data_IF_405829994664
#
_entry.id   IF_405829994664
#
_cell.length_a   1.000
_cell.length_b   1.000
_cell.length_c   1.000
_cell.angle_alpha   90.00
_cell.angle_beta   90.00
_cell.angle_gamma   90.00
#
_symmetry.space_group_name_H-M   'P 1'
#
loop_
_entity.id
_entity.type
_entity.pdbx_description
1 polymer ?
#
# COMPACT_ATOMS: atom_id res chain seq x y z
N UNK A 1 -20.88 15.81 22.18
CA UNK A 1 -21.46 16.52 23.65
C UNK A 1 -23.03 16.64 23.02
N UNK A 2 -24.30 16.38 24.09
CA UNK A 2 -25.86 17.11 23.33
C UNK A 2 -25.87 18.46 23.10
N UNK A 3 -25.21 19.41 23.55
CA UNK A 3 -25.00 20.65 23.64
C UNK A 3 -24.45 21.19 22.24
N UNK A 4 -23.88 20.06 21.50
CA UNK A 4 -22.84 20.79 20.31
C UNK A 4 -24.19 20.61 19.21
N UNK A 5 -24.73 19.77 19.36
CA UNK A 5 -26.12 18.96 18.26
C UNK A 5 -27.56 19.89 18.29
N UNK A 6 -27.60 20.75 19.92
CA UNK A 6 -28.72 21.45 19.78
C UNK A 6 -28.76 22.60 18.90
N UNK A 7 -27.89 23.49 18.27
CA UNK A 7 -27.89 24.15 17.05
C UNK A 7 -28.75 23.72 15.84
N UNK A 8 -28.26 22.12 15.76
CA UNK A 8 -28.43 21.57 14.54
C UNK A 8 -29.84 21.10 13.79
N UNK A 9 -30.70 21.27 15.47
CA UNK A 9 -32.32 20.89 15.58
C UNK A 9 -32.74 19.22 15.22
N UNK A 10 -32.60 18.77 15.80
CA UNK A 10 -33.26 17.19 15.87
C UNK A 10 -34.14 16.69 14.37
N UNK A 11 -34.33 15.49 13.51
CA UNK A 11 -34.68 15.06 12.81
C UNK A 11 -36.28 15.57 13.02
N UNK A 12 -36.98 15.81 12.15
CA UNK A 12 -38.44 16.03 12.44
C UNK A 12 -39.09 14.97 12.06
N UNK A 13 -40.38 15.46 13.67
CA UNK A 13 -40.82 13.86 13.67
C UNK A 13 -41.51 13.55 12.92
N UNK A 14 -41.79 12.20 12.14
CA UNK A 14 -42.46 12.02 11.19
C UNK A 14 -43.74 11.77 11.38
N UNK A 15 -44.78 12.14 10.60
CA UNK A 15 -46.05 12.32 10.44
C UNK A 15 -46.70 11.44 11.61
N UNK A 16 -47.36 11.54 12.67
CA UNK A 16 -48.12 10.87 13.47
C UNK A 16 -49.47 10.39 12.96
N UNK A 17 -49.95 9.65 12.47
CA UNK A 17 -51.39 8.89 12.09
C UNK A 17 -51.91 8.30 13.63
N UNK A 18 -52.57 9.00 14.19
CA UNK A 18 -53.26 8.68 15.20
C UNK A 18 -53.99 6.93 15.43
N UNK A 19 -53.77 6.61 14.27
CA UNK A 19 -54.78 4.99 14.27
C UNK A 19 -53.15 3.83 13.80
N UNK A 20 -53.05 3.08 14.94
CA UNK A 20 -52.55 1.79 15.21
C UNK A 20 -53.63 0.94 14.86
N UNK A 21 -53.56 0.68 13.47
CA UNK A 21 -53.83 -0.78 12.76
C UNK A 21 -54.10 -0.22 11.64
N UNK A 22 -52.94 -0.15 10.36
CA UNK A 22 -52.56 -0.47 9.33
C UNK A 22 -52.05 0.47 8.27
N UNK A 23 -50.46 0.03 7.46
CA UNK A 23 -49.74 0.84 6.77
C UNK A 23 -50.45 2.12 6.15
N UNK A 24 -51.23 3.01 6.45
CA UNK A 24 -51.76 3.98 5.97
C UNK A 24 -50.70 4.78 4.82
N UNK A 25 -51.00 4.75 3.52
CA UNK A 25 -49.53 5.68 2.60
C UNK A 25 -50.26 7.33 3.40
N UNK A 26 -49.27 7.85 3.74
CA UNK A 26 -49.02 9.47 3.91
C UNK A 26 -49.73 9.98 3.02
N UNK A 27 -50.71 11.22 2.97
CA UNK A 27 -51.26 11.89 1.86
C UNK A 27 -50.06 12.83 1.61
N UNK A 28 -50.27 13.57 0.37
CA UNK A 28 -48.90 14.17 -0.36
C UNK A 28 -49.61 15.61 0.22
N UNK A 29 -50.24 15.95 0.94
CA UNK A 29 -50.16 17.06 1.44
C UNK A 29 -48.97 17.18 3.07
N UNK A 30 -49.32 15.87 3.51
CA UNK A 30 -48.70 15.66 5.09
C UNK A 30 -46.52 15.54 4.32
N UNK A 31 -46.95 15.04 3.18
CA UNK A 31 -45.44 14.50 2.40
C UNK A 31 -44.89 16.13 1.73
N UNK A 32 -45.65 16.84 1.51
CA UNK A 32 -44.85 18.22 1.10
C UNK A 32 -44.96 18.56 2.08
N UNK A 33 -45.44 19.07 3.40
CA UNK A 33 -45.06 19.52 4.57
C UNK A 33 -44.05 18.98 5.57
N UNK A 34 -43.79 17.79 5.07
CA UNK A 34 -42.18 17.10 5.76
C UNK A 34 -41.09 17.49 5.21
N UNK A 35 -41.10 17.06 3.76
CA UNK A 35 -40.22 17.67 2.57
C UNK A 35 -39.89 19.15 2.96
N UNK A 36 -40.85 20.29 2.66
CA UNK A 36 -40.82 21.82 3.31
C UNK A 36 -40.11 22.02 4.45
N UNK A 37 -40.33 20.82 5.69
CA UNK A 37 -39.59 21.36 7.08
C UNK A 37 -38.58 20.96 6.87
N UNK A 38 -38.08 19.61 6.08
CA UNK A 38 -36.42 18.81 5.88
C UNK A 38 -35.65 19.89 5.18
N UNK A 39 -36.49 20.56 4.00
CA UNK A 39 -35.32 21.68 3.50
C UNK A 39 -35.16 22.74 3.94
N UNK A 40 -35.86 23.12 4.98
CA UNK A 40 -35.78 24.39 5.98
C UNK A 40 -34.74 24.13 6.93
N UNK A 41 -34.85 22.90 7.62
CA UNK A 41 -33.38 22.09 8.63
C UNK A 41 -32.30 22.05 7.94
N UNK A 42 -32.41 21.88 6.92
CA UNK A 42 -31.00 21.81 5.86
C UNK A 42 -30.58 23.06 5.66
N UNK A 43 -31.68 24.23 5.26
CA UNK A 43 -31.17 25.54 5.46
C UNK A 43 -30.69 26.18 6.28
N UNK A 44 -31.35 25.66 7.44
CA UNK A 44 -30.67 25.99 9.05
C UNK A 44 -29.29 25.48 9.09
N UNK A 45 -29.20 24.47 8.83
CA UNK A 45 -27.59 23.76 9.32
C UNK A 45 -26.79 24.35 8.33
N UNK A 46 -27.24 24.57 7.18
CA UNK A 46 -25.96 25.24 6.63
C UNK A 46 -25.43 26.40 6.50
N UNK A 47 -26.94 27.38 7.21
CA UNK A 47 -26.59 28.55 7.35
C UNK A 47 -25.22 28.61 8.83
N UNK A 48 -26.11 27.85 9.86
CA UNK A 48 -25.06 27.78 10.91
C UNK A 48 -23.76 26.54 10.58
N UNK A 49 -23.32 26.11 9.97
CA UNK A 49 -22.22 25.55 8.98
C UNK A 49 -21.10 26.89 8.71
N UNK A 50 -21.68 27.40 7.70
CA UNK A 50 -21.06 28.75 7.02
C UNK A 50 -20.77 29.28 8.42
N UNK A 51 -21.76 29.69 9.52
CA UNK A 51 -21.48 30.66 10.05
C UNK A 51 -19.97 30.23 10.98
N UNK A 52 -20.25 29.40 11.44
CA UNK A 52 -19.21 28.66 12.21
C UNK A 52 -17.73 28.24 11.74
N UNK A 53 -17.98 28.36 10.17
CA UNK A 53 -16.76 28.77 8.96
C UNK A 53 -16.33 29.83 9.57
N UNK A 54 -17.22 31.10 8.77
CA UNK A 54 -16.72 32.26 8.98
C UNK A 54 -16.31 32.59 10.44
N UNK A 55 -16.52 32.16 11.23
CA UNK A 55 -16.07 32.67 13.03
C UNK A 55 -14.69 31.90 13.35
N UNK A 56 -13.98 30.72 12.42
CA UNK A 56 -12.70 30.06 12.47
C UNK A 56 -13.59 29.17 13.25
N UNK A 57 -14.06 28.94 13.76
CA UNK A 57 -14.60 27.70 14.39
C UNK A 57 -14.46 25.91 14.01
N UNK A 58 -14.73 26.19 12.63
CA UNK A 58 -14.61 25.05 11.67
C UNK A 58 -13.95 25.34 10.86
N UNK A 59 -12.48 24.25 11.02
CA UNK A 59 -11.24 24.57 9.55
C UNK A 59 -12.03 24.61 8.22
N UNK A 60 -11.49 25.50 7.23
CA UNK A 60 -11.94 25.39 5.91
C UNK A 60 -11.10 24.09 5.69
N UNK A 61 -11.73 22.81 5.71
CA UNK A 61 -11.02 22.04 5.29
C UNK A 61 -10.86 21.78 3.08
N UNK A 62 -11.47 22.09 2.35
CA UNK A 62 -11.08 22.92 0.97
C UNK A 62 -10.16 23.46 0.88
N UNK A 63 -9.53 24.66 1.78
CA UNK A 63 -9.13 25.57 2.18
C UNK A 63 -7.74 24.78 1.95
N UNK A 64 -7.51 23.81 3.45
CA UNK A 64 -6.33 23.28 3.90
C UNK A 64 -5.80 22.15 2.51
N UNK A 65 -6.72 21.44 1.32
CA UNK A 65 -6.53 20.68 0.70
C UNK A 65 -6.05 21.36 -0.40
N UNK A 66 -6.33 22.63 -1.12
CA UNK A 66 -5.60 23.37 -1.58
C UNK A 66 -4.16 23.88 -1.42
N UNK A 67 -4.09 24.29 -0.10
CA UNK A 67 -2.82 24.52 0.24
C UNK A 67 -1.54 23.33 0.83
N UNK A 68 -2.48 22.79 1.09
CA UNK A 68 -1.87 21.15 0.39
C UNK A 68 -1.09 20.80 -0.62
N UNK A 69 -2.21 20.67 -1.83
CA UNK A 69 -1.74 20.45 -3.16
C UNK A 69 -0.92 21.69 -3.52
N UNK A 70 -0.93 22.80 -3.27
CA UNK A 70 -0.34 23.64 -4.06
C UNK A 70 1.48 23.42 -3.39
N UNK A 71 1.61 22.91 -2.35
CA UNK A 71 2.75 22.60 -1.52
C UNK A 71 3.74 21.26 -2.22
N UNK A 72 2.90 20.72 -2.79
CA UNK A 72 2.96 19.09 -3.68
C UNK A 72 3.67 19.67 -5.03
N UNK A 73 2.59 20.75 -5.38
CA UNK A 73 2.90 21.56 -6.73
C UNK A 73 4.67 22.19 -6.89
N UNK A 74 4.65 22.79 -5.84
CA UNK A 74 5.66 23.76 -5.22
C UNK A 74 6.98 22.74 -4.99
N UNK A 75 6.79 21.63 -4.47
CA UNK A 75 8.44 21.08 -4.18
C UNK A 75 8.34 20.26 -6.05
N UNK A 76 7.62 20.11 -6.95
CA UNK A 76 7.36 19.22 -7.81
C UNK A 76 8.28 20.56 -8.91
N UNK A 77 8.28 21.98 -8.67
CA UNK A 77 9.08 22.90 -9.79
C UNK A 77 10.01 22.92 -9.21
N UNK A 78 10.34 22.95 -8.15
CA UNK A 78 11.80 23.37 -7.13
C UNK A 78 12.26 22.41 -6.49
N UNK A 79 12.18 20.94 -6.63
CA UNK A 79 12.69 20.13 -5.85
C UNK A 79 14.23 20.05 -4.83
N UNK A 80 14.91 20.67 -6.02
CA UNK A 80 16.34 20.93 -5.61
C UNK A 80 16.49 21.56 -4.32
N UNK A 81 15.75 23.00 -4.53
CA UNK A 81 15.78 24.40 -3.40
C UNK A 81 15.09 23.90 -1.95
N UNK A 82 14.21 22.84 -2.61
CA UNK A 82 13.23 22.63 -1.17
C UNK A 82 14.09 21.65 -0.29
N UNK A 83 14.71 20.68 -1.15
CA UNK A 83 15.55 19.18 -1.01
C UNK A 83 16.66 20.06 0.03
N UNK A 84 17.42 20.85 -0.17
CA UNK A 84 18.24 21.69 0.47
C UNK A 84 17.73 22.34 1.75
N UNK A 85 16.79 23.09 1.36
CA UNK A 85 16.28 23.50 2.55
C UNK A 85 16.28 22.72 3.86
N UNK A 86 15.28 21.75 3.20
CA UNK A 86 15.17 20.62 4.31
C UNK A 86 16.04 19.82 4.62
N UNK A 87 17.15 19.44 4.57
CA UNK A 87 18.53 19.20 4.94
C UNK A 87 19.37 20.14 6.20
N UNK A 88 19.35 21.35 5.50
CA UNK A 88 20.07 22.35 6.22
C UNK A 88 19.24 22.34 7.32
N UNK A 89 18.17 22.28 7.22
CA UNK A 89 17.03 22.45 8.37
C UNK A 89 17.09 21.43 9.28
N UNK A 90 17.12 19.87 9.05
CA UNK A 90 18.11 18.66 9.95
C UNK A 90 19.17 18.97 10.39
N UNK A 91 20.43 19.64 9.62
CA UNK A 91 21.32 20.22 10.62
C UNK A 91 21.35 20.84 11.25
N UNK A 92 20.80 22.03 11.40
CA UNK A 92 20.79 23.22 12.19
C UNK A 92 19.66 22.49 13.66
N UNK A 93 18.43 21.51 13.25
CA UNK A 93 17.72 20.98 14.25
C UNK A 93 18.80 19.87 15.18
N UNK A 94 19.79 19.08 14.78
CA UNK A 94 20.60 18.67 15.29
C UNK A 94 21.93 19.05 15.95
N UNK A 95 22.70 20.38 15.92
CA UNK A 95 23.21 21.18 16.38
C UNK A 95 22.80 22.04 17.94
N UNK A 96 21.31 21.89 18.24
CA UNK A 96 20.11 22.84 19.00
C UNK A 96 20.00 21.72 20.20
N UNK A 97 19.65 20.38 19.53
CA UNK A 97 19.41 19.34 20.77
C UNK A 97 20.08 18.91 21.69
N UNK A 98 21.22 20.26 21.60
CA UNK A 98 22.18 19.60 22.89
C UNK A 98 22.27 20.72 23.94
N UNK A 99 21.67 21.89 23.82
CA UNK A 99 21.36 22.87 24.53
C UNK A 99 20.10 23.12 25.54
N UNK A 100 18.83 22.77 24.75
CA UNK A 100 17.50 23.33 25.31
C UNK A 100 16.46 22.50 25.42
N UNK A 101 16.24 21.89 27.00
CA UNK A 101 15.22 21.24 27.48
C UNK A 101 14.14 22.24 27.90
N UNK A 102 13.71 22.95 26.57
CA UNK A 102 12.67 23.92 27.54
C UNK A 102 11.16 24.20 26.26
N UNK A 103 10.37 22.32 26.05
CA UNK A 103 9.54 22.45 25.99
C UNK A 103 8.23 23.38 25.75
N UNK A 104 8.94 24.14 23.89
CA UNK A 104 7.59 25.15 23.06
C UNK A 104 7.98 24.52 21.86
N UNK A 105 7.09 23.19 21.71
CA UNK A 105 6.91 23.22 20.20
C UNK A 105 5.73 24.25 19.81
N UNK A 106 6.41 25.44 19.39
CA UNK A 106 5.21 26.72 18.13
C UNK A 106 4.80 25.51 17.20
N UNK A 107 4.05 24.78 17.44
CA UNK A 107 2.82 23.94 16.36
C UNK A 107 1.99 25.42 15.65
N UNK A 108 2.84 25.95 14.75
CA UNK A 108 1.80 26.71 13.85
C UNK A 108 1.33 26.49 12.85
N UNK A 109 0.51 25.93 12.59
CA UNK A 109 -1.03 25.37 11.67
C UNK A 109 -0.35 25.39 10.22
N UNK A 110 0.68 25.65 9.46
CA UNK A 110 1.24 25.50 8.23
C UNK A 110 1.90 24.42 8.11
N UNK A 111 1.69 23.34 7.18
CA UNK A 111 2.56 22.54 6.90
C UNK A 111 3.89 23.15 6.03
N UNK A 112 4.39 23.63 6.68
CA UNK A 112 5.52 25.08 5.45
C UNK A 112 6.38 23.96 4.57
N UNK A 113 6.58 22.43 4.36
CA UNK A 113 7.81 21.75 4.14
C UNK A 113 6.50 20.40 3.42
N UNK A 114 6.87 20.36 2.26
CA UNK A 114 6.63 18.80 1.50
C UNK A 114 6.71 17.33 2.34
N UNK A 115 7.35 17.17 3.91
CA UNK A 115 7.03 16.08 4.64
C UNK A 115 5.69 16.67 5.73
N UNK A 116 5.35 17.55 6.06
CA UNK A 116 4.80 17.74 6.77
C UNK A 116 3.17 17.72 5.68
N UNK A 117 3.29 18.36 4.71
CA UNK A 117 2.63 18.10 3.85
C UNK A 117 1.68 17.08 3.65
N UNK A 118 2.54 15.84 3.22
CA UNK A 118 2.45 14.64 2.84
C UNK A 118 1.96 13.61 4.21
N UNK A 119 2.52 14.29 5.26
CA UNK A 119 2.07 13.58 7.16
C UNK A 119 0.43 14.37 7.09
N UNK A 120 0.30 15.43 6.61
CA UNK A 120 -1.01 16.12 7.21
C UNK A 120 -2.51 15.57 6.21
N UNK A 121 -1.72 15.41 4.72
CA UNK A 121 -2.76 14.41 3.89
C UNK A 121 -2.70 13.17 4.02
N UNK A 122 -2.20 12.46 4.89
CA UNK A 122 -2.04 11.09 5.12
C UNK A 122 -3.11 10.93 5.94
N UNK A 123 -3.39 11.85 6.98
CA UNK A 123 -4.19 12.06 7.82
C UNK A 123 -5.54 12.59 7.54
N UNK A 124 -5.55 13.74 6.61
CA UNK A 124 -6.86 14.35 5.95
C UNK A 124 -7.73 13.64 5.20
N UNK A 125 -6.58 12.52 3.94
CA UNK A 125 -7.37 11.66 2.95
C UNK A 125 -7.56 10.14 3.93
N UNK A 126 -7.42 10.20 5.01
CA UNK A 126 -8.63 8.88 5.78
C UNK A 126 -9.83 9.00 5.84
N UNK A 127 -10.32 9.94 5.51
CA UNK A 127 -11.58 10.62 6.02
C UNK A 127 -11.98 11.03 3.81
N UNK A 128 -12.92 9.34 4.16
CA UNK A 128 -13.48 9.45 2.31
C UNK A 128 -14.25 10.41 1.67
N UNK A 129 -14.77 11.69 2.31
CA UNK A 129 -15.38 12.86 1.81
C UNK A 129 -13.80 13.45 1.54
N UNK A 130 -13.20 13.73 2.25
CA UNK A 130 -11.97 14.33 2.10
C UNK A 130 -10.64 14.05 1.35
N UNK A 131 -10.81 12.72 1.04
CA UNK A 131 -9.98 12.03 -0.27
C UNK A 131 -10.62 12.64 -2.17
N UNK A 132 -12.17 12.38 -1.83
CA UNK A 132 -12.80 12.42 -2.98
C UNK A 132 -12.85 13.99 -3.16
N UNK A 133 -12.68 15.16 -1.96
CA UNK A 133 -12.39 16.38 -2.44
C UNK A 133 -10.81 16.72 -3.01
N UNK A 134 -10.02 15.93 -2.09
CA UNK A 134 -8.76 16.18 -2.70
C UNK A 134 -8.60 15.15 -4.25
N UNK A 135 -8.98 14.22 -4.64
CA UNK A 135 -8.90 14.22 -6.12
C UNK A 135 -9.46 15.08 -7.20
N UNK A 136 -10.54 15.32 -6.50
CA UNK A 136 -11.80 16.77 -7.20
C UNK A 136 -11.11 18.03 -7.64
N UNK A 137 -10.49 18.46 -6.74
CA UNK A 137 -9.07 19.79 -6.55
C UNK A 137 -7.86 19.31 -7.54
N UNK A 138 -7.50 18.52 -7.81
CA UNK A 138 -6.71 18.03 -9.02
C UNK A 138 -5.32 17.43 -8.27
N UNK A 139 -5.68 17.21 -7.00
CA UNK A 139 -4.52 16.72 -6.17
C UNK A 139 -3.83 15.33 -6.35
N UNK A 140 -4.59 14.78 -6.81
CA UNK A 140 -4.02 13.16 -7.28
C UNK A 140 -2.66 12.79 -8.03
N UNK A 141 -2.88 13.45 -9.64
CA UNK A 141 -1.69 13.77 -10.02
C UNK A 141 -0.57 14.04 -9.78
N UNK A 142 -0.51 14.99 -9.17
CA UNK A 142 0.90 15.79 -8.41
C UNK A 142 1.17 14.76 -6.82
N UNK A 143 0.26 13.88 -6.56
CA UNK A 143 0.27 13.09 -5.06
C UNK A 143 1.27 11.98 -5.71
N UNK A 144 0.73 11.46 -7.03
CA UNK A 144 1.66 10.33 -7.56
C UNK A 144 2.87 10.41 -8.21
N UNK A 145 2.88 11.82 -8.95
CA UNK A 145 3.86 12.32 -9.25
C UNK A 145 5.53 12.48 -8.79
N UNK A 146 5.49 12.16 -7.33
CA UNK A 146 6.24 12.33 -6.34
C UNK A 146 6.72 11.05 -5.91
N UNK A 147 5.95 9.81 -6.75
CA UNK A 147 6.50 8.51 -6.70
C UNK A 147 8.17 8.40 -7.29
N UNK A 148 8.24 8.97 -8.52
CA UNK A 148 8.77 9.29 -9.41
C UNK A 148 10.11 9.63 -9.71
N UNK A 149 11.32 9.12 -9.17
CA UNK A 149 12.24 9.21 -8.75
C UNK A 149 13.32 10.35 -9.78
N UNK A 150 12.67 10.35 -11.12
CA UNK A 150 13.55 11.46 -11.80
C UNK A 150 12.68 13.00 -11.37
N UNK A 151 11.81 12.92 -10.97
CA UNK A 151 11.02 14.22 -11.10
C UNK A 151 11.97 15.26 -9.49
N UNK A 152 12.44 14.22 -8.52
CA UNK A 152 13.59 14.62 -7.46
C UNK A 152 14.78 15.46 -7.82
N UNK A 153 15.17 15.77 -8.42
CA UNK A 153 16.53 16.91 -9.30
C UNK A 153 17.38 16.92 -7.86
N UNK A 154 18.68 15.93 -8.41
CA UNK A 154 19.64 16.13 -7.17
C UNK A 154 21.02 16.56 -8.59
N UNK A 155 22.20 17.05 -8.18
CA UNK A 155 23.29 16.97 -8.93
C UNK A 155 24.17 15.78 -8.24
N UNK A 156 25.09 15.75 -8.67
CA UNK A 156 25.83 14.35 -8.80
C UNK A 156 26.88 14.81 -7.64
N UNK A 157 26.84 15.39 -6.65
CA UNK A 157 28.31 15.25 -5.57
C UNK A 157 28.17 14.35 -4.91
N UNK A 158 29.00 13.84 -4.50
CA UNK A 158 29.17 11.96 -3.96
C UNK A 158 28.29 12.26 -2.42
N UNK A 159 28.92 13.18 -1.70
CA UNK A 159 28.63 12.84 -0.26
C UNK A 159 26.79 13.00 0.33
N UNK A 160 27.14 14.75 -0.06
CA UNK A 160 25.76 15.28 -0.03
C UNK A 160 24.42 14.21 -0.83
N UNK A 161 24.94 13.17 -1.67
CA UNK A 161 24.08 12.59 -2.41
C UNK A 161 23.32 12.00 -1.58
N UNK A 162 24.06 11.18 -0.90
CA UNK A 162 23.37 9.61 0.13
C UNK A 162 22.20 10.00 1.40
N UNK A 163 22.42 11.62 1.49
CA UNK A 163 21.25 12.13 2.82
C UNK A 163 19.94 12.89 1.44
N UNK A 164 20.52 13.26 0.29
CA UNK A 164 19.57 14.02 -0.31
C UNK A 164 18.71 12.43 -0.66
N UNK A 165 19.47 11.37 -1.17
CA UNK A 165 18.52 10.10 -1.73
C UNK A 165 17.60 9.21 -0.14
N UNK A 166 18.23 9.33 0.44
CA UNK A 166 17.66 9.18 1.77
C UNK A 166 16.22 10.14 2.30
N UNK A 167 16.18 11.50 1.85
CA UNK A 167 15.13 12.14 1.90
C UNK A 167 14.45 12.54 0.75
N UNK A 168 14.40 11.90 -0.52
CA UNK A 168 13.82 11.41 -1.50
C UNK A 168 13.17 10.57 -1.38
N UNK A 169 13.60 9.31 -0.74
CA UNK A 169 13.12 7.68 -0.40
C UNK A 169 11.78 8.05 0.72
N UNK A 170 12.09 9.14 2.13
CA UNK A 170 11.10 9.44 2.47
C UNK A 170 10.14 10.12 1.96
N UNK A 171 10.08 10.71 1.09
CA UNK A 171 8.67 11.69 0.41
C UNK A 171 8.25 10.92 -0.40
N UNK A 172 8.82 9.69 -1.15
CA UNK A 172 8.39 8.79 -1.89
C UNK A 172 7.77 7.99 -1.10
N UNK A 173 8.29 7.31 0.33
CA UNK A 173 7.54 6.47 1.28
C UNK A 173 6.12 7.31 2.56
N UNK A 174 6.06 8.33 1.95
CA UNK A 174 5.40 9.50 2.88
C UNK A 174 3.88 9.48 1.47
N UNK A 175 4.20 9.48 0.11
CA UNK A 175 3.56 9.85 -0.58
C UNK A 175 3.01 8.34 -1.50
N UNK A 176 3.36 7.52 -1.27
CA UNK A 176 3.03 5.95 -1.49
C UNK A 176 2.20 5.13 -0.31
N UNK A 177 2.31 6.09 1.29
CA UNK A 177 1.46 5.95 1.74
C UNK A 177 0.15 6.43 2.09
N UNK A 178 0.26 7.80 1.66
CA UNK A 178 -1.12 8.77 1.74
C UNK A 178 -1.80 8.04 0.19
N UNK A 179 -0.78 7.47 -0.86
CA UNK A 179 -1.97 6.83 -2.04
C UNK A 179 -2.70 5.81 -1.24
N UNK A 180 -1.82 4.87 -1.11
CA UNK A 180 -2.40 3.93 -0.19
C UNK A 180 -3.89 4.10 0.92
N UNK A 181 -3.87 5.43 1.49
CA UNK A 181 -4.70 5.90 2.76
C UNK A 181 -5.50 6.36 2.39
N UNK A 182 -5.57 7.01 1.06
CA UNK A 182 -6.77 8.23 0.21
C UNK A 182 -7.55 7.01 -0.58
N UNK A 183 -7.15 5.71 -0.99
CA UNK A 183 -7.86 4.97 -1.70
C UNK A 183 -8.70 3.74 -0.40
N UNK A 184 -7.76 3.63 0.83
CA UNK A 184 -8.61 2.60 1.22
C UNK A 184 -9.30 1.03 0.88
N UNK A 185 -8.58 0.79 -0.24
CA UNK A 185 -9.58 -0.55 -0.50
C UNK A 185 -10.42 -0.24 -0.49
N UNK A 186 -11.40 1.05 -0.91
CA UNK A 186 -12.98 1.08 -0.95
C UNK A 186 -13.35 1.01 -2.83
N UNK A 187 -14.33 0.52 -3.04
CA UNK A 187 -14.84 0.17 -3.84
C UNK A 187 -15.10 1.16 -4.95
N UNK A 188 -15.40 2.60 -4.30
CA UNK A 188 -15.67 3.88 -5.37
C UNK A 188 -14.33 4.04 -6.27
N UNK A 189 -13.14 4.64 -5.38
CA UNK A 189 -11.80 4.79 -6.06
C UNK A 189 -10.88 3.40 -6.63
N UNK A 190 -11.60 2.26 -7.11
CA UNK A 190 -10.83 1.17 -7.90
C UNK A 190 -10.48 1.85 -9.14
N UNK A 191 -10.74 2.95 -9.55
CA UNK A 191 -10.83 3.44 -10.69
C UNK A 191 -9.33 4.50 -11.03
N UNK A 192 -9.09 4.98 -9.57
CA UNK A 192 -7.89 5.61 -9.23
C UNK A 192 -6.24 5.50 -10.09
N UNK A 193 -6.61 3.80 -9.10
CA UNK A 193 -5.32 2.86 -9.97
C UNK A 193 -4.68 2.90 -10.75
N UNK A 194 -5.85 3.44 -11.88
CA UNK A 194 -5.39 3.24 -13.34
C UNK A 194 -5.69 4.67 -14.25
N UNK A 195 -6.09 5.56 -13.60
CA UNK A 195 -5.89 6.67 -13.67
C UNK A 195 -4.73 7.15 -14.44
N UNK A 196 -4.55 8.04 -15.65
CA UNK A 196 -3.54 8.08 -16.44
C UNK A 196 -3.02 9.78 -15.95
N UNK A 197 -1.51 9.58 -15.40
CA UNK A 197 -1.46 10.71 -15.16
C UNK A 197 0.06 11.45 -15.73
N UNK A 198 0.32 10.79 -17.11
CA UNK A 198 1.40 10.94 -17.62
C UNK A 198 1.30 12.23 -18.11
N UNK A 199 0.27 13.07 -18.40
CA UNK A 199 0.48 14.37 -18.79
C UNK A 199 0.95 15.45 -17.78
N UNK A 200 0.19 15.36 -16.40
CA UNK A 200 1.27 15.88 -15.21
C UNK A 200 2.26 15.77 -15.35
N UNK A 201 3.12 14.29 -15.01
CA UNK A 201 4.11 13.31 -15.05
C UNK A 201 5.36 14.55 -15.86
N UNK A 202 4.73 14.51 -17.26
CA UNK A 202 5.45 14.94 -18.16
C UNK A 202 5.53 16.28 -18.09
N UNK A 203 4.83 16.84 -18.05
CA UNK A 203 4.95 18.13 -17.44
C UNK A 203 5.85 18.92 -16.48
N UNK A 204 5.80 18.11 -15.48
CA UNK A 204 6.94 18.37 -14.82
C UNK A 204 8.16 18.09 -14.49
N UNK A 205 8.41 16.88 -15.85
CA UNK A 205 10.21 16.95 -16.37
C UNK A 205 10.08 17.57 -17.37
N UNK A 206 11.48 18.51 -16.74
CA UNK A 206 11.72 20.25 -17.62
C UNK A 206 12.68 19.22 -18.78
N UNK A 207 12.23 19.34 -19.88
CA UNK A 207 13.11 19.30 -20.98
C UNK A 207 14.31 18.54 -21.26
N UNK A 208 14.11 17.06 -20.73
CA UNK A 208 15.41 16.21 -20.49
C UNK A 208 14.71 15.06 -21.32
N UNK A 209 14.97 14.71 -22.69
CA UNK A 209 15.11 13.86 -23.40
C UNK A 209 13.55 13.20 -23.78
N UNK A 210 12.92 13.17 -25.43
CA UNK A 210 12.15 12.94 -26.15
C UNK A 210 11.15 11.77 -26.01
N UNK A 211 12.50 10.72 -25.32
CA UNK A 211 12.02 8.79 -26.21
C UNK A 211 11.20 8.66 -25.33
N UNK A 212 10.19 9.20 -24.16
CA UNK A 212 9.13 8.40 -23.33
C UNK A 212 7.87 8.75 -22.94
N UNK A 213 7.56 9.76 -24.39
CA UNK A 213 6.67 10.45 -23.94
C UNK A 213 5.18 9.90 -24.17
N UNK A 214 4.63 8.55 -24.26
CA UNK A 214 4.02 7.68 -24.96
C UNK A 214 3.95 6.84 -23.99
N UNK A 215 4.25 6.75 -22.89
CA UNK A 215 3.99 5.52 -21.84
C UNK A 215 2.98 6.25 -20.75
N UNK A 216 1.80 5.11 -20.25
CA UNK A 216 0.93 5.27 -19.80
C UNK A 216 1.24 5.30 -18.01
N UNK A 217 1.02 6.34 -17.74
CA UNK A 217 1.14 6.48 -16.32
C UNK A 217 0.42 6.55 -15.18
N UNK A 218 0.38 5.40 -14.18
CA UNK A 218 -0.81 5.51 -13.41
C UNK A 218 0.05 5.33 -11.67
N UNK A 219 -0.63 5.62 -10.98
CA UNK A 219 -0.51 5.15 -9.50
C UNK A 219 -0.05 3.80 -9.60
N UNK A 220 -0.32 2.42 -9.94
CA UNK A 220 0.08 1.43 -10.06
C UNK A 220 1.34 0.61 -11.21
N UNK A 221 1.25 1.53 -12.48
CA UNK A 221 2.52 1.26 -12.78
C UNK A 221 3.97 2.16 -12.23
N UNK A 222 3.51 3.04 -11.44
CA UNK A 222 4.85 3.63 -10.47
C UNK A 222 4.83 3.12 -9.48
N UNK A 223 4.41 2.61 -8.97
CA UNK A 223 4.56 2.04 -7.74
C UNK A 223 5.18 0.23 -7.69
N UNK A 224 4.54 -0.19 -8.64
CA UNK A 224 5.58 -1.16 -9.93
C UNK A 224 6.70 -1.09 -10.39
N UNK A 225 7.01 0.15 -11.18
CA UNK A 225 8.26 0.67 -11.39
C UNK A 225 9.45 0.81 -10.56
N UNK A 226 8.94 1.01 -8.54
CA UNK A 226 10.33 0.91 -7.85
C UNK A 226 10.65 -0.50 -7.84
N UNK A 227 10.01 -1.23 -7.80
CA UNK A 227 10.34 -2.48 -7.63
C UNK A 227 11.47 -2.81 -9.19
N UNK A 228 10.97 -2.85 -10.11
CA UNK A 228 11.88 -3.08 -11.26
C UNK A 228 12.84 -2.52 -11.46
N UNK A 229 12.93 -1.00 -10.90
CA UNK A 229 14.33 -0.23 -11.07
C UNK A 229 15.26 -1.01 -10.21
N UNK A 230 14.99 -1.49 -8.89
CA UNK A 230 15.37 -2.31 -8.14
C UNK A 230 16.15 -3.43 -8.92
N UNK A 231 15.37 -3.88 -9.31
CA UNK A 231 15.91 -5.54 -9.83
C UNK A 231 17.10 -5.12 -10.87
N UNK A 232 17.16 -3.87 -11.76
CA UNK A 232 17.42 -3.49 -12.82
C UNK A 232 19.18 -3.49 -12.56
N UNK A 233 19.02 -2.33 -11.21
CA UNK A 233 19.63 -1.86 -10.62
C UNK A 233 20.84 -3.10 -10.24
N UNK A 234 20.20 -4.25 -9.64
CA UNK A 234 20.87 -5.22 -9.37
C UNK A 234 21.44 -6.28 -10.12
N UNK A 235 20.61 -6.40 -11.25
CA UNK A 235 21.21 -7.57 -12.77
C UNK A 235 22.29 -6.77 -12.81
N UNK A 236 22.33 -4.98 -12.99
CA UNK A 236 23.40 -4.32 -13.48
C UNK A 236 24.82 -4.04 -12.52
N UNK A 237 24.80 -4.41 -11.30
CA UNK A 237 25.70 -4.94 -10.26
C UNK A 237 26.39 -6.36 -10.39
N UNK A 238 25.58 -7.17 -10.57
CA UNK A 238 25.74 -8.46 -10.79
C UNK A 238 26.42 -8.82 -12.40
N UNK A 239 26.28 -7.89 -13.50
CA UNK A 239 26.96 -7.90 -14.37
C UNK A 239 28.39 -7.43 -14.34
N UNK A 240 28.77 -6.47 -13.56
CA UNK A 240 29.55 -6.14 -13.17
C UNK A 240 30.57 -6.95 -12.31
N UNK A 241 30.17 -8.19 -11.99
CA UNK A 241 31.08 -9.15 -11.26
C UNK A 241 31.29 -8.93 -10.21
N UNK A 242 31.14 -8.29 -9.64
CA UNK A 242 30.40 -8.39 -7.72
C UNK A 242 29.51 -9.21 -7.23
N UNK A 243 29.93 -10.07 -6.39
CA UNK A 243 29.19 -11.26 -6.28
C UNK A 243 28.49 -10.86 -5.01
N UNK A 244 29.11 -9.74 -4.12
CA UNK A 244 28.56 -9.26 -3.13
C UNK A 244 27.73 -8.29 -3.61
N UNK A 245 26.24 -7.71 -3.89
CA UNK A 245 25.54 -6.76 -4.33
C UNK A 245 25.68 -5.86 -2.49
N UNK A 246 26.49 -5.55 -2.44
CA UNK A 246 26.87 -4.20 -1.42
C UNK A 246 26.75 -3.16 -2.70
N UNK A 247 25.27 -2.72 -3.01
CA UNK A 247 25.47 -0.97 -3.44
C UNK A 247 26.13 -0.19 -2.98
N UNK A 248 26.56 0.46 -3.85
CA UNK A 248 27.78 1.85 -3.57
C UNK A 248 27.65 2.21 -2.67
N UNK A 249 28.51 1.85 -1.24
CA UNK A 249 28.79 2.54 -0.20
C UNK A 249 27.79 3.19 0.23
N UNK A 250 26.21 2.58 0.80
CA UNK A 250 25.42 3.35 0.68
C UNK A 250 25.30 3.48 2.43
N UNK A 251 25.36 5.05 3.54
CA UNK A 251 24.97 4.64 4.64
C UNK A 251 24.01 3.69 5.34
N UNK A 252 23.76 3.70 6.29
CA UNK A 252 23.16 2.51 6.94
C UNK A 252 21.49 3.26 7.23
N UNK A 253 21.63 4.41 7.00
CA UNK A 253 20.53 5.76 7.29
C UNK A 253 19.98 5.56 5.48
N UNK A 254 20.57 5.47 4.66
CA UNK A 254 19.75 5.06 3.06
C UNK A 254 19.40 4.28 2.89
N UNK A 255 20.28 3.10 3.06
CA UNK A 255 19.48 2.00 3.14
C UNK A 255 18.46 1.53 3.89
N UNK A 256 17.95 2.41 5.12
CA UNK A 256 17.44 2.29 5.56
C UNK A 256 16.18 2.87 5.03
N UNK A 257 16.10 4.06 5.17
CA UNK A 257 14.85 5.09 4.00
C UNK A 257 14.39 4.23 3.00
N UNK A 258 15.53 3.64 2.37
CA UNK A 258 15.12 2.63 0.96
C UNK A 258 14.07 1.28 1.24
N UNK A 259 14.84 0.63 2.21
CA UNK A 259 14.26 -0.59 2.84
C UNK A 259 12.16 -0.17 3.73
N UNK A 260 12.52 1.07 4.26
CA UNK A 260 11.24 1.81 3.99
C UNK A 260 10.13 2.66 3.05
N UNK A 261 11.03 3.09 2.56
CA UNK A 261 10.39 3.15 0.87
C UNK A 261 9.24 1.87 0.38
N UNK A 262 10.41 1.04 0.30
CA UNK A 262 9.35 -0.50 -0.33
C UNK A 262 8.45 -0.91 0.62
N UNK A 263 8.70 -0.88 1.69
CA UNK A 263 7.33 -1.08 2.83
C UNK A 263 6.25 -0.26 2.50
N UNK A 264 6.33 1.01 2.40
CA UNK A 264 5.27 2.01 1.91
C UNK A 264 4.46 1.65 0.56
N UNK A 265 5.51 1.87 0.18
CA UNK A 265 5.14 0.92 -1.84
C UNK A 265 4.01 -0.37 -1.71
N UNK A 266 4.60 -1.30 -1.18
CA UNK A 266 3.80 -2.09 -0.83
C UNK A 266 2.50 -2.44 -0.20
N UNK A 267 2.79 -1.09 0.45
CA UNK A 267 1.25 -1.13 1.41
C UNK A 267 0.13 -0.43 0.07
N UNK A 268 0.96 0.76 -0.58
CA UNK A 268 -0.09 1.45 -1.15
C UNK A 268 -0.73 0.89 -2.86
N UNK A 269 0.59 -0.12 -2.99
CA UNK A 269 0.08 -0.79 -3.90
C UNK A 269 -1.04 -2.04 -3.51
N UNK A 270 -0.70 -2.56 -2.38
CA UNK A 270 -2.00 -3.49 -2.10
C UNK A 270 -3.34 -2.68 -1.95
N UNK A 271 -3.01 -1.53 -0.78
CA UNK A 271 -4.75 -0.67 -0.84
C UNK A 271 -4.81 -0.67 -2.56
N UNK A 272 -4.27 -0.65 -3.53
CA UNK A 272 -4.95 -0.26 -5.21
C UNK A 272 -5.18 -1.73 -5.64
N UNK A 273 -4.61 -3.15 -5.42
CA UNK A 273 -4.90 -4.24 -5.93
C UNK A 273 -6.39 -4.92 -4.69
N UNK A 274 -6.09 -4.41 -3.60
CA UNK A 274 -7.56 -5.73 -3.23
C UNK A 274 -8.96 -5.27 -3.49
N UNK A 275 -9.29 -6.57 -3.69
CA UNK A 275 -10.78 -5.65 -4.74
C UNK A 275 -10.82 -5.11 -5.45
N UNK A 276 -9.59 -5.08 -6.53
CA UNK A 276 -9.73 -4.26 -7.61
C UNK A 276 -9.62 -5.13 -9.03
N UNK A 277 -10.03 -5.65 -9.58
CA UNK A 277 -10.19 -7.02 -11.23
C UNK A 277 -9.38 -6.08 -11.82
N UNK A 278 -10.21 -5.16 -11.80
CA UNK A 278 -9.17 -4.43 -13.03
C UNK A 278 -7.29 -4.21 -13.00
N UNK A 279 -7.33 -3.37 -11.98
CA UNK A 279 -5.83 -3.08 -11.59
C UNK A 279 -4.78 -4.65 -10.93
N UNK A 280 -5.78 -5.66 -10.66
CA UNK A 280 -5.18 -6.59 -10.48
C UNK A 280 -4.72 -6.91 -12.07
N UNK A 281 -5.31 -6.95 -13.09
CA UNK A 281 -5.18 -7.75 -14.15
C UNK A 281 -4.32 -7.21 -14.96
N UNK A 282 -4.30 -5.84 -15.21
CA UNK A 282 -3.12 -4.81 -15.50
C UNK A 282 -1.94 -4.85 -14.48
N UNK A 283 -2.11 -5.33 -13.64
CA UNK A 283 -0.35 -5.30 -12.86
C UNK A 283 -0.36 -6.59 -13.15
N UNK A 284 -0.89 -7.73 -13.52
CA UNK A 284 0.00 -8.93 -14.15
C UNK A 284 0.06 -9.14 -15.61
N UNK A 285 -0.30 -8.10 -16.33
CA UNK A 285 -0.08 -7.87 -17.77
C UNK A 285 1.23 -7.22 -17.83
N UNK A 286 1.72 -6.73 -16.91
CA UNK A 286 2.92 -5.95 -16.61
C UNK A 286 4.25 -6.66 -15.99
N UNK A 287 3.47 -7.94 -15.69
CA UNK A 287 4.64 -9.00 -15.32
C UNK A 287 5.04 -8.75 -13.64
N UNK A 288 4.10 -8.09 -12.71
CA UNK A 288 4.19 -7.46 -11.77
C UNK A 288 3.89 -8.09 -10.70
N UNK A 289 3.97 -9.44 -10.45
CA UNK A 289 4.01 -10.52 -9.63
C UNK A 289 5.37 -11.04 -9.62
N UNK A 290 5.86 -11.14 -10.94
CA UNK A 290 7.30 -11.94 -10.90
C UNK A 290 8.42 -10.59 -10.35
N UNK A 291 8.14 -9.40 -10.61
CA UNK A 291 9.07 -8.37 -10.09
C UNK A 291 9.02 -8.37 -8.61
N UNK A 292 7.96 -8.37 -7.82
CA UNK A 292 7.63 -8.47 -6.45
C UNK A 292 8.29 -9.60 -6.24
N UNK A 293 8.34 -10.91 -6.44
CA UNK A 293 9.12 -12.15 -5.75
C UNK A 293 10.34 -11.85 -5.85
N UNK A 294 10.84 -11.79 -7.04
CA UNK A 294 12.31 -11.46 -7.44
C UNK A 294 12.96 -10.62 -6.66
N UNK A 295 12.05 -9.69 -6.56
CA UNK A 295 12.63 -8.60 -5.21
C UNK A 295 12.86 -9.13 -4.27
N UNK A 296 11.70 -9.83 -3.35
CA UNK A 296 12.16 -10.63 -2.21
C UNK A 296 13.04 -11.55 -2.23
N UNK A 297 13.05 -11.92 -2.88
CA UNK A 297 13.88 -13.40 -2.90
C UNK A 297 15.59 -12.71 -3.36
N UNK A 298 15.58 -11.60 -4.39
CA UNK A 298 16.84 -10.93 -4.17
C UNK A 298 17.30 -10.35 -2.58
N UNK A 299 16.32 -9.84 -2.19
CA UNK A 299 16.72 -9.35 -0.88
C UNK A 299 16.86 -9.94 0.41
N UNK A 300 16.42 -11.03 0.32
CA UNK A 300 16.58 -11.87 1.12
C UNK A 300 17.88 -13.07 0.89
N UNK A 301 17.97 -13.18 -0.22
CA UNK A 301 19.03 -13.69 -0.63
C UNK A 301 20.88 -13.26 -0.80
N UNK A 302 21.13 -11.23 -0.69
CA UNK A 302 21.84 -10.84 -0.49
C UNK A 302 22.77 -11.00 0.83
N UNK A 303 23.65 -12.01 1.24
CA UNK A 303 24.77 -12.11 2.12
C UNK A 303 24.77 -10.45 2.60
N UNK A 304 24.46 -10.21 2.99
CA UNK A 304 24.99 -8.73 3.78
C UNK A 304 26.10 -9.70 5.09
N UNK A 305 27.16 -8.68 4.76
CA UNK A 305 28.21 -9.31 5.37
C UNK A 305 28.02 -9.28 6.63
N UNK A 306 28.95 -10.00 8.19
CA UNK A 306 28.72 -9.80 8.87
C UNK A 306 28.97 -8.87 10.00
N UNK A 307 29.07 -7.64 8.95
CA UNK A 307 28.39 -6.17 9.54
C UNK A 307 27.09 -5.61 9.41
N UNK A 308 26.18 -6.13 9.04
CA UNK A 308 24.88 -6.13 8.72
C UNK A 308 24.04 -5.54 10.02
N UNK A 309 23.27 -4.08 9.69
CA UNK A 309 22.80 -3.97 10.80
C UNK A 309 21.65 -4.94 10.95
N UNK A 310 21.15 -5.50 12.03
CA UNK A 310 19.86 -6.14 12.68
C UNK A 310 18.76 -5.77 12.01
N UNK A 311 18.37 -4.30 12.05
CA UNK A 311 17.33 -3.53 11.96
C UNK A 311 16.98 -3.31 10.63
N UNK A 312 17.52 -3.72 9.31
CA UNK A 312 17.63 -3.54 8.07
C UNK A 312 17.02 -5.10 7.91
N UNK A 313 17.85 -6.08 8.37
CA UNK A 313 17.28 -7.59 8.33
C UNK A 313 16.40 -7.30 8.54
N UNK A 314 15.53 -6.62 9.76
CA UNK A 314 14.37 -7.02 10.17
C UNK A 314 13.41 -6.05 9.16
N UNK A 315 13.45 -5.03 8.41
CA UNK A 315 12.63 -4.62 7.43
C UNK A 315 12.77 -5.38 6.02
N UNK A 316 13.77 -5.88 5.54
CA UNK A 316 13.40 -6.89 4.67
C UNK A 316 12.57 -8.01 5.01
N UNK A 317 12.80 -8.68 5.98
CA UNK A 317 11.58 -10.21 6.21
C UNK A 317 10.47 -9.37 6.53
N UNK A 318 10.46 -7.91 7.02
CA UNK A 318 8.98 -7.58 7.32
C UNK A 318 8.56 -7.43 5.90
N UNK A 319 9.46 -7.13 4.59
CA UNK A 319 8.97 -6.54 3.66
C UNK A 319 8.11 -7.52 2.50
N UNK A 320 9.04 -8.67 3.07
CA UNK A 320 9.08 -10.43 2.62
C UNK A 320 7.72 -10.32 2.57
N UNK A 321 7.07 -10.39 3.80
CA UNK A 321 5.82 -10.82 5.00
C UNK A 321 4.58 -10.18 4.46
N UNK A 322 5.14 -8.75 3.86
CA UNK A 322 3.87 -7.87 3.08
C UNK A 322 3.67 -8.07 1.96
N UNK A 323 4.67 -8.74 0.75
CA UNK A 323 4.46 -9.27 -0.39
C UNK A 323 3.58 -10.66 0.04
N UNK A 324 4.20 -11.61 1.03
CA UNK A 324 3.43 -12.72 0.83
C UNK A 324 2.05 -12.37 1.26
N UNK A 325 1.98 -11.33 2.19
CA UNK A 325 0.16 -11.40 2.21
C UNK A 325 -0.71 -10.53 1.16
N UNK A 326 -0.02 -9.71 0.23
CA UNK A 326 -0.71 -8.95 -0.80
C UNK A 326 -0.95 -10.65 -1.98
N UNK A 327 0.14 -10.72 -1.68
CA UNK A 327 -0.19 -12.25 -3.12
C UNK A 327 -1.13 -13.32 -2.41
N UNK A 328 -1.22 -13.71 -0.87
CA UNK A 328 -2.23 -14.25 -0.41
C UNK A 328 -3.94 -13.53 -0.37
N UNK A 329 -3.55 -12.10 -0.19
CA UNK A 329 -5.18 -11.13 -0.78
C UNK A 329 -5.18 -11.01 -1.69
N UNK A 330 -4.70 -11.25 -2.78
CA UNK A 330 -4.87 -11.18 -4.40
C UNK A 330 -5.64 -12.56 -5.26
N UNK A 331 -4.50 -13.84 -4.43
CA UNK A 331 -5.29 -15.02 -4.59
C UNK A 331 -6.40 -15.45 -4.24
N UNK A 332 -6.47 -15.15 -2.64
CA UNK A 332 -8.23 -15.18 -1.99
C UNK A 332 -9.46 -14.65 -2.46
N UNK A 333 -8.63 -13.03 -2.92
CA UNK A 333 -9.82 -12.06 -3.61
C UNK A 333 -10.29 -12.81 -5.28
N UNK A 334 -9.79 -13.00 -5.99
CA UNK A 334 -9.81 -14.33 -7.33
C UNK A 334 -10.66 -15.51 -6.95
N UNK A 335 -10.39 -15.90 -6.00
CA UNK A 335 -10.77 -17.55 -5.56
C UNK A 335 -12.50 -17.11 -5.25
N UNK A 336 -12.76 -16.10 -4.03
CA UNK A 336 -13.86 -15.85 -3.61
C UNK A 336 -15.13 -14.56 -4.59
N UNK A 337 -13.76 -14.19 -5.53
CA UNK A 337 -14.55 -13.95 -6.46
C UNK A 337 -14.83 -13.41 -8.33
N UNK A 338 -14.44 -15.04 -8.14
CA UNK A 338 -14.42 -15.67 -9.70
C UNK A 338 -15.65 -15.38 -10.95
N UNK A 339 -16.68 -14.91 -10.00
CA UNK A 339 -17.71 -14.29 -10.90
C UNK A 339 -17.26 -12.80 -11.89
N UNK A 340 -16.77 -11.52 -11.00
CA UNK A 340 -16.04 -10.48 -11.36
C UNK A 340 -15.17 -10.73 -12.44
N UNK A 341 -14.29 -12.43 -12.71
CA UNK A 341 -13.43 -11.87 -13.56
C UNK A 341 -13.97 -12.95 -15.18
N UNK A 342 -13.29 -12.28 -15.94
CA UNK A 342 -13.48 -13.22 -17.27
C UNK A 342 -13.30 -14.97 -16.92
N UNK A 343 -14.50 -15.66 -17.59
CA UNK A 343 -14.46 -17.40 -17.16
C UNK A 343 -14.40 -17.76 -18.64
N UNK A 344 -13.16 -18.10 -19.32
CA UNK A 344 -13.16 -18.26 -21.14
C UNK A 344 -13.38 -19.80 -20.52
N UNK A 345 -14.36 -20.06 -21.46
CA UNK A 345 -15.23 -21.39 -21.87
C UNK A 345 -13.78 -22.09 -21.58
N UNK A 346 -13.55 -23.32 -21.34
CA UNK A 346 -11.79 -24.35 -21.75
C UNK A 346 -12.61 -24.70 -22.86
N UNK A 347 -13.66 -25.19 -23.77
CA UNK A 347 -14.52 -25.56 -24.84
C UNK A 347 -13.98 -24.33 -25.83
N UNK A 348 -13.31 -22.98 -25.70
CA UNK A 348 -13.60 -22.30 -26.69
C UNK A 348 -12.49 -22.61 -27.57
N UNK A 349 -12.47 -22.41 -28.57
CA UNK A 349 -11.33 -22.55 -29.92
C UNK A 349 -10.59 -21.99 -29.56
N UNK A 350 -9.15 -22.61 -30.00
CA UNK A 350 -8.18 -21.68 -29.81
C UNK A 350 -7.91 -20.10 -30.37
N UNK A 351 -8.63 -20.09 -31.51
CA UNK A 351 -8.37 -18.43 -32.30
C UNK A 351 -9.26 -17.70 -30.80
N UNK A 352 -10.39 -17.83 -30.27
CA UNK A 352 -10.62 -16.96 -29.21
C UNK A 352 -10.08 -17.01 -28.29
N UNK A 353 -9.45 -18.02 -27.56
CA UNK A 353 -8.37 -17.71 -26.40
C UNK A 353 -7.16 -16.40 -27.01
N UNK A 354 -6.78 -16.85 -28.52
CA UNK A 354 -5.85 -15.92 -28.77
C UNK A 354 -6.35 -14.34 -28.91
N UNK A 355 -7.55 -13.89 -29.29
CA UNK A 355 -8.34 -12.94 -29.27
C UNK A 355 -8.52 -12.33 -27.86
N UNK A 356 -8.63 -12.74 -27.13
CA UNK A 356 -9.11 -12.69 -25.54
C UNK A 356 -7.52 -12.20 -24.80
N UNK A 357 -6.61 -13.19 -25.46
CA UNK A 357 -5.11 -12.98 -24.62
C UNK A 357 -4.35 -11.46 -25.63
N UNK A 358 -4.89 -11.68 -27.12
CA UNK A 358 -4.41 -9.86 -27.72
C UNK A 358 -5.35 -8.98 -26.73
N UNK A 359 -6.38 -8.51 -26.43
CA UNK A 359 -7.22 -7.71 -25.82
C UNK A 359 -6.74 -7.83 -24.20
N UNK A 360 -5.29 -8.41 -23.93
CA UNK A 360 -4.94 -8.37 -22.37
C UNK A 360 -6.16 -8.68 -21.23
N UNK A 361 -7.19 -9.54 -21.83
CA UNK A 361 -8.21 -10.46 -20.64
C UNK A 361 -7.22 -11.26 -19.92
N UNK A 362 -7.06 -11.36 -19.06
CA UNK A 362 -6.63 -12.06 -17.43
C UNK A 362 -7.75 -12.64 -16.91
N UNK A 363 -8.01 -14.31 -16.88
CA UNK A 363 -9.24 -15.17 -16.49
C UNK A 363 -8.70 -15.34 -15.13
N UNK A 364 -9.25 -15.68 -13.96
CA UNK A 364 -9.24 -15.65 -12.69
C UNK A 364 -8.04 -16.72 -12.47
N UNK A 365 -7.68 -18.33 -13.25
CA UNK A 365 -6.78 -19.29 -13.32
C UNK A 365 -5.25 -18.56 -13.32
N UNK A 366 -5.29 -17.53 -14.11
CA UNK A 366 -4.30 -17.25 -15.10
C UNK A 366 -3.61 -15.88 -13.87
N UNK A 367 -4.51 -15.47 -13.10
CA UNK A 367 -4.38 -14.49 -12.25
C UNK A 367 -4.09 -15.73 -10.80
N UNK A 368 -4.28 -16.60 -10.78
CA UNK A 368 -4.10 -17.11 -9.17
C UNK A 368 -2.52 -18.07 -9.84
N UNK A 369 -2.14 -18.97 -11.14
CA UNK A 369 -1.33 -18.67 -11.31
C UNK A 369 -0.10 -17.80 -11.67
N UNK A 370 -0.12 -16.48 -11.56
CA UNK A 370 0.90 -15.81 -11.17
C UNK A 370 1.50 -15.29 -10.33
N UNK A 371 0.65 -15.99 -8.97
CA UNK A 371 1.34 -15.38 -7.66
C UNK A 371 1.16 -17.30 -7.02
N UNK A 372 1.59 -18.13 -7.89
CA UNK A 372 1.92 -19.49 -7.53
C UNK A 372 2.96 -20.13 -8.39
N UNK A 373 3.80 -19.03 -8.79
CA UNK A 373 5.18 -19.39 -9.90
C UNK A 373 5.41 -20.12 -8.81
N UNK A 374 7.27 -21.15 -8.78
CA UNK A 374 7.43 -21.54 -8.42
C UNK A 374 8.33 -20.91 -6.99
N UNK A 375 8.97 -19.67 -7.69
CA UNK A 375 9.60 -18.80 -6.94
C UNK A 375 8.42 -18.16 -5.83
N UNK A 376 6.88 -18.04 -5.58
CA UNK A 376 5.66 -17.73 -4.80
C UNK A 376 6.09 -18.88 -3.75
N UNK A 377 5.57 -20.09 -4.62
CA UNK A 377 5.67 -21.08 -3.56
C UNK A 377 6.75 -21.43 -2.54
N UNK A 378 7.90 -21.37 -3.17
CA UNK A 378 9.54 -21.06 -2.45
C UNK A 378 9.74 -20.20 -1.49
N UNK A 379 9.54 -18.94 -1.57
CA UNK A 379 8.94 -17.94 -1.00
C UNK A 379 8.11 -18.42 0.14
N UNK A 380 6.66 -18.57 0.25
CA UNK A 380 5.76 -19.43 1.29
C UNK A 380 6.59 -20.00 1.97
N UNK A 381 7.38 -21.13 1.96
CA UNK A 381 8.00 -22.06 2.94
C UNK A 381 8.84 -21.70 3.25
N UNK A 382 9.76 -20.69 2.57
CA UNK A 382 11.00 -19.86 3.08
C UNK A 382 10.81 -18.91 4.40
N UNK A 383 9.38 -18.61 4.59
CA UNK A 383 8.87 -17.71 5.24
C UNK A 383 8.37 -18.79 6.52
N UNK A 384 8.40 -20.05 6.76
CA UNK A 384 8.10 -20.50 7.79
C UNK A 384 9.23 -20.81 8.67
N UNK A 385 10.09 -20.25 8.15
CA UNK A 385 11.44 -20.35 8.67
C UNK A 385 12.67 -19.38 9.15
N UNK A 386 11.98 -18.32 9.58
CA UNK A 386 12.72 -16.83 9.27
C UNK A 386 13.49 -16.89 10.68
N UNK A 387 15.49 -15.80 10.65
CA UNK A 387 16.00 -16.74 11.39
C UNK A 387 15.36 -15.31 12.71
N UNK A 388 14.93 -16.33 13.86
CA UNK A 388 14.56 -15.83 14.98
C UNK A 388 15.80 -15.28 15.91
N UNK A 389 17.07 -15.55 15.87
CA UNK A 389 18.50 -14.52 16.08
C UNK A 389 17.86 -13.34 15.93
N UNK A 390 18.01 -12.85 14.49
CA UNK A 390 17.55 -11.53 14.04
C UNK A 390 16.89 -10.98 14.28
N UNK A 391 15.66 -11.43 14.30
CA UNK A 391 14.20 -11.08 14.66
C UNK A 391 13.42 -10.93 15.60
N UNK A 392 13.80 -12.12 16.59
CA UNK A 392 13.58 -12.28 18.11
C UNK A 392 12.39 -12.92 17.65
N UNK A 393 11.91 -13.78 18.73
CA UNK A 393 11.02 -14.68 18.72
C UNK A 393 9.48 -14.13 18.15
N UNK A 394 8.63 -12.96 19.13
CA UNK A 394 7.81 -12.04 18.76
C UNK A 394 7.25 -11.58 17.00
N UNK A 395 8.60 -11.04 16.67
CA UNK A 395 8.42 -11.04 15.03
C UNK A 395 8.62 -12.11 14.11
N UNK A 396 9.25 -13.17 14.69
CA UNK A 396 9.33 -14.41 13.55
C UNK A 396 8.17 -15.12 13.59
N UNK A 397 7.49 -14.82 14.50
CA UNK A 397 6.12 -16.01 15.10
C UNK A 397 4.79 -15.16 13.87
N UNK A 398 4.90 -13.87 14.51
CA UNK A 398 4.03 -13.09 13.19
C UNK A 398 4.43 -12.95 11.88
N UNK A 399 5.60 -13.89 11.54
CA UNK A 399 5.88 -13.83 10.27
C UNK A 399 5.06 -15.28 9.86
N UNK A 400 5.72 -16.48 10.54
CA UNK A 400 5.00 -17.96 10.29
C UNK A 400 3.95 -18.15 10.18
N UNK A 401 2.95 -16.89 11.09
CA UNK A 401 1.86 -16.81 11.32
C UNK A 401 1.11 -16.62 9.39
N UNK A 402 1.49 -15.69 9.48
CA UNK A 402 1.40 -14.90 7.53
C UNK A 402 1.40 -15.93 6.49
N UNK A 403 2.93 -16.26 6.64
CA UNK A 403 3.43 -17.49 6.24
C UNK A 403 2.70 -18.76 5.90
N UNK A 404 1.90 -19.42 6.85
CA UNK A 404 1.06 -20.27 6.71
C UNK A 404 -0.17 -19.73 6.42
N UNK A 405 -0.98 -19.08 6.48
CA UNK A 405 -2.41 -17.86 6.11
C UNK A 405 -1.68 -18.12 3.98
N UNK A 406 -0.67 -17.97 3.81
CA UNK A 406 -0.31 -17.61 2.45
C UNK A 406 -0.34 -18.69 1.95
N UNK A 407 0.80 -19.93 2.68
CA UNK A 407 0.99 -21.07 2.12
C UNK A 407 -0.35 -21.73 1.83
N UNK A 408 -1.36 -21.86 2.69
CA UNK A 408 -3.24 -22.30 3.15
C UNK A 408 -3.59 -21.59 1.15
N UNK A 409 -3.37 -20.61 1.27
CA UNK A 409 -4.46 -19.86 -0.28
C UNK A 409 -3.65 -20.66 -1.03
N UNK A 410 -2.37 -20.81 -1.32
CA UNK A 410 -1.59 -20.84 -2.50
C UNK A 410 -1.54 -22.42 -2.95
N UNK A 411 -1.36 -23.28 -1.92
CA UNK A 411 -1.87 -24.65 -1.83
C UNK A 411 -1.60 -25.35 -3.15
N UNK A 412 -3.11 -25.09 -3.18
CA UNK A 412 -4.09 -26.03 -4.52
C UNK A 412 -3.21 -25.97 -5.94
N UNK A 413 -2.83 -24.19 -6.41
CA UNK A 413 -1.63 -24.41 -7.18
C UNK A 413 -0.14 -24.81 -7.34
N UNK A 414 0.25 -24.28 -5.98
CA UNK A 414 1.24 -24.86 -6.10
C UNK A 414 1.92 -26.46 -5.47
N UNK A 415 0.51 -26.87 -5.55
CA UNK A 415 0.86 -28.65 -5.18
C UNK A 415 0.22 -29.00 -7.05
N UNK A 416 -0.17 -28.20 -7.96
CA UNK A 416 0.12 -28.95 -9.52
C UNK A 416 1.00 -28.51 -10.21
N UNK A 417 1.62 -27.13 -9.76
CA UNK A 417 2.79 -27.32 -10.36
C UNK A 417 4.24 -28.15 -9.95
N UNK A 418 3.97 -28.28 -8.42
CA UNK A 418 5.46 -29.47 -7.99
C UNK A 418 4.96 -30.98 -8.54
N UNK A 419 3.41 -31.33 -8.49
CA UNK A 419 3.14 -32.35 -9.17
C UNK A 419 3.94 -32.72 -10.73
N UNK A 420 3.84 -31.61 -11.67
CA UNK A 420 4.51 -31.55 -12.68
C UNK A 420 5.76 -31.85 -12.90
N UNK A 421 6.67 -31.43 -12.08
CA UNK A 421 8.08 -31.63 -11.81
C UNK A 421 8.66 -32.59 -11.41
N UNK A 422 8.07 -33.19 -10.79
CA UNK A 422 8.32 -33.95 -9.91
C UNK A 422 7.86 -35.52 -9.57
N UNK A 423 8.06 -36.47 -10.13
CA UNK A 423 7.96 -38.23 -10.30
C UNK A 423 8.24 -38.53 -8.44
N UNK A 424 6.83 -38.29 -8.02
CA UNK A 424 7.07 -39.01 -6.81
C UNK A 424 5.81 -38.54 -5.68
N UNK A 425 5.89 -39.11 -4.59
CA UNK A 425 4.70 -38.93 -3.46
C UNK A 425 5.33 -38.46 -2.47
N UNK A 426 5.93 -37.18 -3.23
CA UNK A 426 6.47 -35.85 -2.21
C UNK A 426 5.72 -34.66 -2.59
N UNK A 427 5.15 -34.37 -1.47
CA UNK A 427 3.92 -33.44 -1.50
C UNK A 427 4.64 -31.54 -0.70
N UNK A 428 4.13 -31.00 -1.65
CA UNK A 428 4.77 -29.51 -1.23
C UNK A 428 4.39 -28.51 0.01
N UNK A 429 5.59 -28.57 0.61
CA UNK A 429 5.50 -27.65 1.75
C UNK A 429 4.93 -28.22 3.13
N UNK A 430 4.32 -29.70 3.31
CA UNK A 430 4.52 -31.16 4.41
C UNK A 430 5.06 -30.65 5.19
N UNK A 431 6.43 -31.23 4.65
CA UNK A 431 7.29 -31.25 5.93
C UNK A 431 7.75 -29.75 7.27
N UNK A 432 7.64 -28.96 6.02
CA UNK A 432 7.85 -27.41 6.40
C UNK A 432 6.81 -27.22 7.64
N UNK A 433 5.60 -27.34 7.40
CA UNK A 433 4.69 -27.12 8.15
C UNK A 433 4.38 -28.04 9.33
N UNK A 434 4.43 -29.22 8.72
CA UNK A 434 4.56 -30.48 10.40
C UNK A 434 5.97 -29.76 11.21
N UNK A 435 6.83 -29.07 10.86
CA UNK A 435 8.40 -28.72 11.78
C UNK A 435 7.79 -27.46 11.98
N UNK A 436 6.89 -26.23 11.71
CA UNK A 436 6.27 -25.31 12.81
C UNK A 436 5.52 -26.01 13.72
N UNK A 437 4.49 -27.08 13.05
CA UNK A 437 3.61 -27.84 14.07
C UNK A 437 4.58 -28.14 15.39
N UNK A 438 5.30 -28.99 15.18
CA UNK A 438 6.12 -29.51 15.91
C UNK A 438 7.13 -28.17 16.99
N UNK A 439 7.72 -27.11 16.42
CA UNK A 439 7.80 -26.14 17.20
C UNK A 439 6.81 -25.48 18.26
N UNK A 440 5.56 -25.03 17.24
CA UNK A 440 4.68 -24.66 18.13
C UNK A 440 3.96 -25.45 19.20
N UNK A 441 4.08 -26.56 19.26
CA UNK A 441 3.43 -27.73 20.31
C UNK A 441 4.43 -28.43 21.16
N UNK A 442 5.62 -27.82 21.85
CA UNK A 442 6.85 -28.22 22.27
C UNK A 442 6.00 -27.67 23.57
N UNK A 443 6.04 -28.70 24.53
CA UNK A 443 5.12 -28.33 25.90
C UNK A 443 6.34 -27.62 26.39
N UNK A 444 5.90 -26.88 27.86
CA UNK A 444 7.05 -26.43 28.56
C UNK A 444 8.02 -25.35 28.08
N UNK A 445 7.98 -24.38 26.78
CA UNK A 445 8.98 -23.87 25.55
C UNK A 445 9.14 -22.84 26.38
N UNK A 446 8.67 -22.02 27.64
CA UNK A 446 8.74 -21.18 28.47
C UNK A 446 8.49 -19.69 27.28
N UNK A 447 8.16 -20.05 26.18
CA UNK A 447 7.50 -18.71 24.94
C UNK A 447 6.64 -17.70 25.49
N UNK A 448 6.38 -17.52 26.22
CA UNK A 448 5.24 -16.84 27.19
C UNK A 448 4.00 -16.66 26.20
N UNK A 449 3.55 -17.79 25.12
CA UNK A 449 2.72 -18.23 24.41
C UNK A 449 1.08 -18.00 25.75
N UNK A 450 0.08 -17.30 25.58
CA UNK A 450 -1.47 -17.84 25.73
C UNK A 450 -1.60 -19.09 25.18
N UNK A 451 -2.17 -19.53 26.27
CA UNK A 451 -2.80 -21.12 25.92
C UNK A 451 -4.30 -20.84 24.37
N UNK A 452 -4.62 -19.82 24.84
CA UNK A 452 -5.85 -19.61 23.38
C UNK A 452 -4.82 -19.44 22.59
N UNK A 453 -4.31 -18.21 22.50
CA UNK A 453 -3.17 -18.22 21.30
C UNK A 453 -2.45 -19.25 20.64
N UNK A 454 -2.11 -20.03 21.28
CA UNK A 454 -1.72 -21.27 21.02
C UNK A 454 -2.07 -22.43 20.32
N UNK A 455 -3.44 -22.19 20.83
CA UNK A 455 -4.24 -22.81 20.70
C UNK A 455 -5.01 -22.86 18.36
N UNK A 456 -5.27 -21.27 18.28
CA UNK A 456 -5.23 -21.03 17.19
C UNK A 456 -4.45 -21.13 16.29
N UNK A 457 -2.72 -21.08 16.59
CA UNK A 457 -1.96 -20.95 15.68
C UNK A 457 -1.80 -22.85 15.21
N UNK A 458 -2.26 -23.36 15.98
CA UNK A 458 -2.06 -25.10 16.06
C UNK A 458 -3.17 -25.41 14.87
N UNK A 459 -4.46 -24.86 14.89
CA UNK A 459 -5.29 -24.74 14.35
C UNK A 459 -5.46 -24.26 13.03
N UNK A 460 -4.70 -23.73 13.00
CA UNK A 460 -4.23 -22.44 11.77
C UNK A 460 -3.02 -23.84 10.82
N UNK A 461 -2.00 -24.45 11.45
CA UNK A 461 -1.10 -25.30 11.29
C UNK A 461 -2.24 -26.44 10.81
N UNK A 462 -2.82 -27.05 11.52
CA UNK A 462 -4.00 -28.28 11.06
C UNK A 462 -4.63 -27.85 9.82
N UNK A 463 -5.19 -26.77 9.93
CA UNK A 463 -6.03 -26.34 8.38
C UNK A 463 -4.90 -26.30 7.30
N UNK A 464 -3.82 -25.67 7.36
CA UNK A 464 -3.19 -26.28 6.54
C UNK A 464 -2.55 -26.72 5.99
N UNK A 465 -2.42 -28.09 6.85
CA UNK A 465 -2.35 -29.43 6.66
C UNK A 465 -2.81 -30.45 5.99
N UNK A 466 -4.55 -29.89 6.47
CA UNK A 466 -5.74 -30.53 5.68
C UNK A 466 -5.98 -30.02 4.35
N UNK A 467 -5.36 -29.01 3.82
CA UNK A 467 -5.14 -28.48 2.64
C UNK A 467 -4.10 -29.37 1.74
N UNK A 468 -3.03 -29.40 2.45
CA UNK A 468 -1.67 -29.81 1.75
C UNK A 468 -2.27 -31.49 1.36
N UNK A 469 -2.86 -32.36 2.36
CA UNK A 469 -3.23 -33.48 2.54
C UNK A 469 -4.17 -34.22 1.78
#
# INVERSE_FOLDING_TARGET
PPEELAPFGGLPALPSSNDTTTTTKLTAVELQEFEAKMELLWQHRQDELQKMQSDGSIADLPKILRERIETLKGYLMDSSDELMELLEGRRRSIDHDEEEEDGTNSSSSSANNIIEALRDLEFQLSDVDMARDFHTLGGWPYLIALLDDTLHAHNDDDDVNDEIRALVDEIRALAATTIGTAVSNLGEFRHWALEDVSSTVNEMRTSSNNSDKNEKMTALSLLTRVFQEELDQRTEAMAGGTMAVEGPSHTVAMAKSRATFKLRAIYGLGSLLRGNPTAQQQFILNNGPDVLVRNVLGTLSNVRGPTADPSLSRLDYKFASKVLALGEDVVMDVVLHDQEYIQIDESATDDVKKDYAAEGVTTANQLVASFTTEQWCDLSLRMLAPPTEVLGEMSSRGIKERALSAVRAMAPSCQAVYQEEVDGDIVWGVEEVKRVRVEWNREGSGDGLDPVYRKELLDLVDGVLGVLQ
#
